data_IF_778452197076
#
_entry.id   IF_778452197076
#
_cell.length_a   1.000
_cell.length_b   1.000
_cell.length_c   1.000
_cell.angle_alpha   90.00
_cell.angle_beta   90.00
_cell.angle_gamma   90.00
#
_symmetry.space_group_name_H-M   'P 1'
#
loop_
_entity.id
_entity.type
_entity.pdbx_description
1 polymer ?
#
# COMPACT_ATOMS: atom_id res chain seq x y z
N UNK A 1 -13.47 -8.50 -22.85
CA UNK A 1 -11.92 -7.98 -22.41
C UNK A 1 -11.32 -8.93 -21.97
N UNK A 2 -9.60 -8.96 -22.55
CA UNK A 2 -9.00 -9.79 -22.34
C UNK A 2 -8.44 -9.54 -20.62
N UNK A 3 -8.36 -10.42 -19.86
CA UNK A 3 -8.06 -10.05 -18.52
C UNK A 3 -6.86 -9.30 -18.28
N UNK A 4 -5.51 -9.06 -18.82
CA UNK A 4 -4.62 -8.41 -18.78
C UNK A 4 -4.99 -6.82 -18.83
N UNK A 5 -6.18 -6.63 -20.05
CA UNK A 5 -6.99 -4.98 -19.63
C UNK A 5 -7.75 -4.73 -17.88
N UNK A 6 -7.92 -5.75 -17.61
CA UNK A 6 -8.48 -5.56 -16.74
C UNK A 6 -7.45 -5.42 -15.55
N UNK A 7 -6.71 -6.35 -15.52
CA UNK A 7 -5.21 -5.82 -14.71
C UNK A 7 -5.04 -4.34 -14.60
N UNK A 8 -4.65 -4.23 -16.24
CA UNK A 8 -4.24 -2.58 -16.46
C UNK A 8 -5.44 -1.67 -15.30
N UNK A 9 -7.18 -2.27 -15.77
CA UNK A 9 -7.49 -0.83 -15.23
C UNK A 9 -7.65 -1.14 -13.37
N UNK A 10 -7.45 -1.94 -13.16
CA UNK A 10 -7.01 -2.02 -11.26
C UNK A 10 -6.05 -1.43 -10.98
N UNK A 11 -5.22 -1.64 -11.63
CA UNK A 11 -3.26 -0.79 -11.56
C UNK A 11 -3.99 0.49 -11.50
N UNK A 12 -4.78 0.95 -12.73
CA UNK A 12 -4.34 2.33 -13.17
C UNK A 12 -5.85 3.30 -11.75
N UNK A 13 -6.97 2.34 -11.62
CA UNK A 13 -7.73 2.59 -10.56
C UNK A 13 -6.96 2.76 -8.96
N UNK A 14 -6.27 1.84 -9.22
CA UNK A 14 -5.38 1.76 -7.38
C UNK A 14 -4.75 3.03 -7.42
N UNK A 15 -3.60 3.04 -7.72
CA UNK A 15 -2.53 4.16 -8.74
C UNK A 15 -3.24 5.80 -8.76
N UNK A 16 -3.86 5.88 -9.76
CA UNK A 16 -4.67 7.13 -9.89
C UNK A 16 -5.52 7.72 -8.51
N UNK A 17 -6.00 6.39 -8.03
CA UNK A 17 -7.24 6.97 -6.48
C UNK A 17 -6.34 7.08 -5.46
N UNK A 18 -4.73 6.40 -5.57
CA UNK A 18 -3.83 6.97 -4.23
C UNK A 18 -3.25 8.52 -4.34
N UNK A 19 -3.03 8.62 -5.70
CA UNK A 19 -2.54 9.97 -6.02
C UNK A 19 -3.49 11.12 -5.91
N UNK A 20 -4.75 11.09 -6.37
CA UNK A 20 -5.78 12.00 -6.13
C UNK A 20 -6.15 12.19 -4.43
N UNK A 21 -5.83 10.62 -3.88
CA UNK A 21 -6.03 11.57 -2.07
C UNK A 21 -5.04 12.32 -2.05
N UNK A 22 -3.44 11.94 -2.65
CA UNK A 22 -2.50 12.99 -2.17
C UNK A 22 -2.79 14.22 -2.46
N UNK A 23 -3.53 14.46 -3.81
CA UNK A 23 -3.70 16.00 -4.51
C UNK A 23 -4.77 16.64 -3.82
N UNK A 24 -5.27 16.01 -3.29
CA UNK A 24 -6.79 16.53 -2.64
C UNK A 24 -6.19 16.93 -1.31
N UNK A 25 -5.47 15.95 -0.53
CA UNK A 25 -4.94 16.46 0.64
C UNK A 25 -4.21 17.95 0.62
N UNK A 26 -3.64 17.87 -0.40
CA UNK A 26 -2.25 19.46 -0.79
C UNK A 26 -3.35 19.86 -1.42
N UNK A 27 -4.43 19.92 -1.77
CA UNK A 27 -5.24 21.36 -1.98
C UNK A 27 -6.01 21.98 -0.94
N UNK A 28 -6.48 21.16 -0.16
CA UNK A 28 -7.95 21.34 1.03
C UNK A 28 -6.84 21.80 2.33
N UNK A 29 -5.99 20.88 2.69
CA UNK A 29 -5.31 20.97 3.65
C UNK A 29 -6.41 20.56 5.10
N UNK A 30 -5.50 19.78 5.94
CA UNK A 30 -6.54 19.44 7.30
C UNK A 30 -6.19 18.28 7.79
N UNK A 31 -6.95 17.35 8.33
CA UNK A 31 -6.70 16.48 9.15
C UNK A 31 -7.14 15.29 8.52
N UNK A 32 -6.00 14.11 8.18
CA UNK A 32 -7.01 13.14 7.25
C UNK A 32 -8.24 12.34 8.12
N UNK A 33 -9.24 12.23 7.31
CA UNK A 33 -10.23 11.27 8.21
C UNK A 33 -9.82 9.92 9.13
N UNK A 34 -10.72 10.06 10.51
CA UNK A 34 -10.57 8.96 11.69
C UNK A 34 -10.17 7.68 10.62
N UNK A 35 -10.84 6.90 9.47
CA UNK A 35 -10.41 5.94 8.86
C UNK A 35 -9.55 5.74 8.28
N UNK A 36 -8.75 6.77 7.69
CA UNK A 36 -7.50 6.75 7.34
C UNK A 36 -6.06 6.74 8.37
N UNK A 37 -6.43 7.32 9.59
CA UNK A 37 -5.58 7.13 10.62
C UNK A 37 -5.62 5.61 11.35
N UNK A 38 -6.52 4.77 10.56
CA UNK A 38 -6.18 3.24 11.15
C UNK A 38 -4.72 2.68 9.66
N UNK A 39 -4.79 3.08 8.92
CA UNK A 39 -3.94 3.15 8.02
C UNK A 39 -2.36 3.68 8.19
N UNK A 40 -2.04 4.52 9.03
CA UNK A 40 -0.95 5.39 9.43
C UNK A 40 0.14 3.95 9.78
N UNK A 41 0.97 4.32 9.99
CA UNK A 41 2.16 3.76 10.22
C UNK A 41 2.32 4.11 11.58
N UNK A 42 2.14 3.74 13.31
CA UNK A 42 2.23 3.73 14.32
C UNK A 42 4.05 4.35 14.63
N UNK A 43 4.35 4.89 15.35
CA UNK A 43 5.61 5.40 15.83
C UNK A 43 6.17 4.50 17.16
N UNK A 44 5.61 3.45 17.10
CA UNK A 44 6.24 2.60 18.42
C UNK A 44 7.20 0.61 18.29
N UNK A 45 7.95 1.06 18.90
CA UNK A 45 8.89 -0.10 19.36
C UNK A 45 9.33 -0.91 17.89
N UNK A 46 11.05 -0.92 18.24
CA UNK A 46 11.71 -1.65 17.16
C UNK A 46 11.14 -3.01 16.19
N UNK A 47 10.96 -3.83 17.03
CA UNK A 47 10.14 -5.03 16.65
C UNK A 47 9.00 -5.15 16.14
N UNK A 48 7.46 -4.01 16.19
CA UNK A 48 6.39 -3.97 15.91
C UNK A 48 6.26 -3.36 14.48
N UNK A 49 7.16 -2.42 14.11
CA UNK A 49 7.46 -1.91 12.68
C UNK A 49 7.41 -3.01 11.17
N UNK A 50 8.85 -3.66 11.82
CA UNK A 50 8.22 -5.11 10.59
C UNK A 50 7.39 -5.73 10.41
N UNK A 51 6.91 -5.77 11.75
CA UNK A 51 5.52 -6.85 12.22
C UNK A 51 4.68 -5.71 11.46
N UNK A 52 4.34 -4.56 11.70
CA UNK A 52 3.61 -3.48 11.25
C UNK A 52 3.30 -3.95 9.60
N UNK A 53 4.21 -3.87 8.99
CA UNK A 53 4.92 -3.44 7.39
C UNK A 53 4.21 -4.60 6.55
N UNK A 54 4.85 -6.14 7.31
CA UNK A 54 3.96 -7.08 7.04
C UNK A 54 2.80 -7.09 6.87
N UNK A 55 1.92 -7.13 8.46
CA UNK A 55 0.38 -7.08 8.45
C UNK A 55 -0.51 -6.17 7.48
N UNK A 56 0.45 -5.58 7.48
CA UNK A 56 -0.58 -3.57 6.37
C UNK A 56 -0.36 -4.61 5.29
N UNK A 57 0.53 -5.21 4.65
CA UNK A 57 0.68 -5.71 3.28
C UNK A 57 -0.42 -7.05 3.19
N UNK A 58 -0.73 -8.07 4.43
CA UNK A 58 -1.17 -8.64 4.92
C UNK A 58 -2.91 -8.63 4.68
N UNK A 59 -3.01 -7.70 5.32
CA UNK A 59 -4.39 -6.73 5.75
C UNK A 59 -4.88 -6.63 4.33
N UNK A 60 -3.67 -5.88 3.11
CA UNK A 60 -4.42 -4.92 2.03
C UNK A 60 -4.80 -6.25 1.29
N UNK A 61 -4.10 -7.13 0.93
CA UNK A 61 -4.35 -7.79 -0.01
C UNK A 61 -5.55 -8.89 0.54
N UNK A 62 -6.00 -9.21 2.32
CA UNK A 62 -7.09 -9.93 1.88
C UNK A 62 -8.16 -9.36 2.01
N UNK A 63 -8.23 -7.97 2.35
CA UNK A 63 -9.63 -6.85 1.90
C UNK A 63 -9.36 -6.81 0.88
N UNK A 64 -8.61 -6.57 -0.17
CA UNK A 64 -9.23 -6.54 -1.80
C UNK A 64 -9.29 -7.33 -2.13
N UNK A 65 -9.19 -9.17 -1.55
CA UNK A 65 -9.32 -10.28 -2.27
C UNK A 65 -11.02 -10.41 -1.61
N UNK A 66 -11.52 -10.15 -0.54
CA UNK A 66 -12.68 -10.34 -0.12
C UNK A 66 -13.38 -9.55 -0.61
N UNK A 67 -13.15 -8.15 -0.50
CA UNK A 67 -14.11 -6.96 -1.63
C UNK A 67 -13.90 -6.81 -2.96
N UNK A 68 -13.55 -8.15 -3.55
CA UNK A 68 -13.92 -8.69 -4.95
C UNK A 68 -12.66 -7.60 -6.06
N UNK A 69 -11.37 -7.01 -5.19
CA UNK A 69 -11.07 -5.58 -5.55
C UNK A 69 -11.90 -4.57 -6.12
N UNK A 70 -12.97 -4.38 -5.44
CA UNK A 70 -13.76 -3.24 -5.62
C UNK A 70 -13.53 -2.32 -4.02
N UNK A 71 -12.90 -3.17 -3.02
CA UNK A 71 -12.13 -2.18 -1.31
C UNK A 71 -10.80 -1.97 -2.15
N UNK A 72 -10.09 -2.21 -3.41
CA UNK A 72 -8.56 -1.64 -3.51
C UNK A 72 -8.70 -0.19 -3.84
N UNK A 73 -9.51 0.78 -4.52
CA UNK A 73 -9.86 2.04 -4.60
C UNK A 73 -9.58 2.81 -3.26
N UNK A 74 -11.22 2.50 -3.09
CA UNK A 74 -11.53 3.22 -1.30
C UNK A 74 -9.93 3.39 -0.33
N UNK A 75 -9.56 2.07 -0.30
CA UNK A 75 -8.47 1.58 0.58
C UNK A 75 -6.82 2.12 0.32
N UNK A 76 -6.76 2.60 -1.31
CA UNK A 76 -5.73 3.14 -1.49
C UNK A 76 -6.28 4.69 -1.41
N UNK A 77 -7.49 5.23 -1.49
CA UNK A 77 -7.68 6.74 -1.47
C UNK A 77 -7.49 6.57 0.14
N UNK A 78 -8.01 6.19 0.76
CA UNK A 78 -7.78 6.36 2.12
C UNK A 78 -6.16 6.19 2.75
N UNK A 79 -5.24 5.23 2.40
CA UNK A 79 -4.02 5.67 2.53
C UNK A 79 -3.14 6.21 1.71
N UNK A 80 -3.69 7.23 0.85
CA UNK A 80 -2.92 8.50 0.13
C UNK A 80 -3.29 9.02 0.90
N UNK A 81 -4.12 9.43 1.97
CA UNK A 81 -4.76 10.84 2.45
C UNK A 81 -4.23 10.52 4.01
N UNK A 82 -3.78 9.30 4.58
CA UNK A 82 -2.83 8.91 5.66
C UNK A 82 -1.17 9.47 5.36
N UNK A 83 -1.02 9.29 4.05
CA UNK A 83 0.58 9.10 3.53
C UNK A 83 0.59 10.52 3.39
N UNK A 84 0.08 11.53 2.90
CA UNK A 84 0.22 12.89 2.13
C UNK A 84 0.76 13.90 3.19
N UNK A 85 0.43 14.27 4.39
CA UNK A 85 1.36 14.85 5.54
C UNK A 85 2.66 14.42 5.16
N UNK A 86 3.04 13.01 5.45
CA UNK A 86 4.63 12.50 5.35
C UNK A 86 5.31 13.04 4.53
N UNK A 87 4.39 13.19 3.15
CA UNK A 87 5.17 13.31 1.83
C UNK A 87 5.02 14.97 1.45
N UNK A 88 4.50 15.80 1.87
CA UNK A 88 4.61 17.19 2.60
C UNK A 88 5.57 17.70 3.22
N UNK A 89 5.90 17.08 4.21
CA UNK A 89 7.44 17.10 5.38
C UNK A 89 8.68 16.90 4.25
N UNK A 90 8.18 15.71 3.90
CA UNK A 90 9.93 15.03 3.13
C UNK A 90 10.59 16.20 1.76
N UNK A 91 9.12 17.07 1.39
CA UNK A 91 9.61 17.47 0.02
C UNK A 91 9.56 19.06 0.75
N UNK A 92 9.23 19.27 2.08
CA UNK A 92 10.16 20.75 2.29
C UNK A 92 11.32 20.44 3.47
N UNK A 93 11.71 19.10 3.89
CA UNK A 93 12.98 19.03 4.00
C UNK A 93 14.09 18.73 3.82
N UNK A 94 13.71 18.10 1.89
CA UNK A 94 14.75 17.46 0.87
C UNK A 94 14.91 18.82 0.48
N UNK A 95 14.36 20.17 0.31
CA UNK A 95 14.98 21.24 -0.15
C UNK A 95 16.36 21.95 1.30
N UNK A 96 16.22 21.09 2.16
CA UNK A 96 17.07 21.57 2.99
C UNK A 96 17.93 20.01 3.65
N UNK A 97 19.21 20.35 4.43
CA UNK A 97 19.74 19.03 5.10
C UNK A 97 19.46 17.93 5.54
N UNK A 98 19.07 16.80 5.54
CA UNK A 98 17.88 15.57 5.69
C UNK A 98 18.15 14.99 7.09
N UNK A 99 17.29 15.47 8.19
CA UNK A 99 17.45 14.96 9.46
C UNK A 99 17.11 13.33 9.62
N UNK A 100 17.48 13.30 10.37
CA UNK A 100 17.55 11.29 10.51
C UNK A 100 16.04 11.00 10.63
N UNK A 101 15.37 11.31 10.92
CA UNK A 101 13.76 11.27 10.88
C UNK A 101 12.92 11.50 9.32
N UNK A 102 13.36 11.94 8.56
CA UNK A 102 13.18 12.20 7.46
C UNK A 102 13.38 10.33 6.50
N UNK A 103 14.76 10.45 7.00
CA UNK A 103 14.84 9.02 6.13
C UNK A 103 13.98 7.82 6.95
N UNK A 104 13.58 7.87 8.08
CA UNK A 104 12.17 7.03 8.35
C UNK A 104 10.96 7.32 7.64
N UNK A 105 10.92 8.58 7.38
CA UNK A 105 9.29 9.19 6.83
C UNK A 105 9.62 8.76 5.00
N UNK A 106 10.95 8.65 4.48
CA UNK A 106 10.94 8.40 3.50
C UNK A 106 10.77 6.97 3.29
N UNK A 107 11.38 5.77 3.79
CA UNK A 107 11.10 4.34 3.95
C UNK A 107 9.87 4.09 4.26
N UNK A 108 8.89 4.64 4.78
CA UNK A 108 7.90 4.48 4.83
C UNK A 108 6.85 4.70 3.34
N UNK A 109 7.29 6.26 3.19
CA UNK A 109 6.61 6.18 1.78
C UNK A 109 7.10 5.45 0.45
N UNK A 110 8.08 5.29 0.33
CA UNK A 110 8.68 4.97 -0.68
C UNK A 110 8.61 3.36 -0.47
N UNK A 111 9.31 2.51 0.67
CA UNK A 111 9.18 1.61 0.87
C UNK A 111 7.79 1.12 1.20
N UNK A 112 7.21 1.49 1.73
CA UNK A 112 5.88 0.49 2.90
C UNK A 112 4.57 1.15 1.39
N UNK A 113 4.43 1.97 0.77
CA UNK A 113 3.12 2.23 0.30
C UNK A 113 3.05 1.67 -1.30
N UNK A 114 4.22 1.33 -2.05
CA UNK A 114 4.09 0.83 -3.24
C UNK A 114 3.78 -0.68 -2.90
N UNK A 115 4.04 -1.20 -1.50
CA UNK A 115 4.02 -2.22 -0.88
C UNK A 115 2.72 -2.58 -0.72
N UNK A 116 2.30 -2.05 -0.10
CA UNK A 116 0.47 -2.10 0.12
C UNK A 116 -0.22 -1.91 -1.22
N UNK A 117 0.40 -0.73 -1.72
CA UNK A 117 -0.11 -0.74 -3.33
C UNK A 117 -0.43 -1.43 -4.21
N UNK A 118 0.69 -2.72 -4.38
CA UNK A 118 0.96 -3.97 -5.08
C UNK A 118 0.47 -5.20 -4.34
N UNK A 119 0.50 -5.09 -2.88
CA UNK A 119 -0.64 -5.94 -2.29
C UNK A 119 -1.90 -5.97 -2.35
N UNK A 120 -2.39 -4.66 -3.00
CA UNK A 120 -3.83 -4.84 -2.97
C UNK A 120 -4.31 -5.24 -4.57
N UNK A 121 -3.37 -4.93 -5.34
CA UNK A 121 -3.37 -5.20 -6.87
C UNK A 121 -3.34 -6.66 -6.51
N UNK A 122 -2.25 -7.31 -6.09
CA UNK A 122 -2.07 -8.96 -6.32
C UNK A 122 -3.73 -9.41 -5.65
N UNK A 123 -4.13 -9.15 -4.61
CA UNK A 123 -5.35 -9.18 -3.87
C UNK A 123 -6.65 -9.07 -4.89
N UNK A 124 -6.90 -8.36 -5.69
CA UNK A 124 -7.86 -7.86 -6.78
C UNK A 124 -7.46 -9.22 -7.74
N UNK A 125 -6.67 -9.25 -8.32
CA UNK A 125 -6.09 -10.07 -9.67
C UNK A 125 -6.88 -11.80 -8.82
N UNK A 126 -6.57 -11.91 -7.49
CA UNK A 126 -6.65 -13.34 -6.77
C UNK A 126 -8.00 -13.26 -6.81
N UNK A 127 -8.92 -12.39 -6.63
CA UNK A 127 -10.51 -11.93 -6.23
C UNK A 127 -11.00 -12.55 -7.80
N UNK A 128 -10.25 -11.73 -9.20
CA UNK A 128 -10.69 -11.91 -10.21
C UNK A 128 -10.96 -13.35 -10.47
N UNK A 129 -9.43 -13.99 -10.48
CA UNK A 129 -9.57 -15.28 -10.89
C UNK A 129 -10.41 -16.35 -10.23
N UNK A 130 -10.66 -16.28 -8.70
CA UNK A 130 -11.36 -17.06 -8.20
C UNK A 130 -13.01 -16.68 -8.73
N UNK A 131 -13.60 -15.30 -8.89
CA UNK A 131 -14.87 -15.24 -9.47
C UNK A 131 -15.12 -15.68 -11.27
N UNK A 132 -13.66 -15.29 -11.73
CA UNK A 132 -13.88 -16.55 -13.26
C UNK A 132 -13.96 -18.01 -13.13
N UNK A 133 -13.24 -18.53 -12.15
CA UNK A 133 -13.35 -20.05 -11.49
C UNK A 133 -14.71 -20.30 -11.78
N UNK A 134 -15.21 -19.74 -10.28
CA UNK A 134 -16.96 -19.84 -10.11
C UNK A 134 -17.64 -19.49 -11.13
N UNK A 135 -17.64 -18.72 -12.12
CA UNK A 135 -18.15 -19.17 -13.78
C UNK A 135 -18.13 -19.88 -14.76
N UNK A 136 -17.03 -20.74 -14.24
CA UNK A 136 -16.60 -21.55 -15.07
C UNK A 136 -16.13 -21.38 -16.26
N UNK A 137 -15.25 -20.32 -16.33
CA UNK A 137 -14.48 -19.69 -17.24
C UNK A 137 -13.21 -20.19 -17.30
N UNK A 138 -12.63 -20.26 -18.72
CA UNK A 138 -11.41 -20.68 -18.86
C UNK A 138 -10.06 -19.42 -17.92
N UNK A 139 -9.80 -20.05 -16.98
CA UNK A 139 -8.61 -19.27 -16.24
C UNK A 139 -7.02 -18.87 -16.58
N UNK A 140 -6.81 -18.20 -16.84
CA UNK A 140 -5.38 -17.91 -17.53
C UNK A 140 -4.06 -18.83 -16.60
N UNK A 141 -2.97 -18.78 -16.53
CA UNK A 141 -1.96 -19.08 -15.70
C UNK A 141 -2.05 -17.87 -14.29
N UNK A 142 -1.92 -18.60 -13.41
CA UNK A 142 -2.39 -17.66 -12.26
C UNK A 142 -1.39 -16.54 -12.24
N UNK A 143 -2.32 -15.27 -11.58
CA UNK A 143 -1.24 -13.80 -11.35
C UNK A 143 -2.28 -13.67 -9.53
N UNK A 144 -1.38 -13.09 -8.94
CA UNK A 144 -1.81 -13.69 -7.54
C UNK A 144 -1.22 -14.47 -6.57
N UNK A 145 -0.43 -15.44 -7.07
CA UNK A 145 -0.16 -16.56 -6.27
C UNK A 145 0.95 -16.60 -4.85
N UNK A 146 0.63 -17.25 -4.01
CA UNK A 146 0.78 -17.09 -2.46
C UNK A 146 2.70 -17.16 -2.65
N UNK A 147 3.05 -17.31 -3.70
CA UNK A 147 4.21 -16.87 -3.75
C UNK A 147 4.63 -15.85 -4.19
N UNK A 148 3.95 -15.04 -4.84
CA UNK A 148 3.72 -13.46 -4.05
C UNK A 148 3.63 -13.03 -3.55
N UNK A 149 2.90 -13.11 -2.60
CA UNK A 149 2.39 -12.83 -1.21
C UNK A 149 3.37 -13.50 -0.22
N UNK A 150 4.23 -14.09 -0.16
CA UNK A 150 5.38 -14.93 0.36
C UNK A 150 6.66 -13.75 -0.21
N UNK A 151 6.56 -13.86 -1.18
CA UNK A 151 7.38 -12.14 -1.82
C UNK A 151 7.41 -11.29 -1.10
N UNK A 152 6.42 -10.96 -0.64
CA UNK A 152 5.89 -9.18 -0.81
C UNK A 152 6.23 -9.46 0.98
N UNK A 153 6.03 -10.36 1.94
CA UNK A 153 6.20 -10.16 3.16
C UNK A 153 6.96 -10.17 3.37
N UNK A 154 8.36 -10.82 3.02
CA UNK A 154 9.55 -11.00 3.06
C UNK A 154 10.27 -9.92 3.11
N UNK A 155 10.01 -9.16 1.35
CA UNK A 155 10.18 -7.46 1.52
C UNK A 155 9.32 -6.88 2.35
N UNK A 156 8.80 -7.03 2.93
CA UNK A 156 7.91 -6.12 3.76
C UNK A 156 8.39 -5.81 4.93
N UNK A 157 9.03 -7.87 5.44
CA UNK A 157 9.74 -7.87 6.73
C UNK A 157 11.24 -6.91 6.99
N UNK A 158 11.73 -6.80 5.53
CA UNK A 158 13.22 -6.53 5.49
C UNK A 158 13.36 -4.33 5.27
N UNK A 159 12.17 -4.02 4.61
CA UNK A 159 11.43 -2.77 4.66
C UNK A 159 11.08 -2.59 6.16
N UNK A 160 10.28 -2.92 6.48
CA UNK A 160 10.35 -2.42 8.32
C UNK A 160 11.58 -2.93 8.88
N UNK A 161 12.51 -3.41 8.94
CA UNK A 161 13.84 -3.42 9.59
C UNK A 161 14.86 -2.88 9.31
N UNK A 162 14.87 -2.39 7.96
CA UNK A 162 15.82 -1.45 7.69
C UNK A 162 15.34 -0.63 8.33
N UNK A 163 13.84 0.14 8.68
CA UNK A 163 12.95 0.98 9.01
C UNK A 163 13.41 1.13 10.39
N UNK A 164 13.44 -0.06 11.52
CA UNK A 164 13.50 0.13 12.64
C UNK A 164 15.24 0.39 13.07
N UNK A 165 15.97 0.36 12.00
CA UNK A 165 17.58 -0.09 12.13
C UNK A 165 17.89 1.44 11.97
N UNK A 166 17.06 2.04 11.14
CA UNK A 166 17.03 3.76 10.17
C UNK A 166 16.64 4.48 11.63
N UNK A 167 16.16 3.94 12.19
CA UNK A 167 14.88 4.68 13.79
C UNK A 167 15.61 4.80 14.73
N UNK A 168 16.50 4.31 15.00
CA UNK A 168 17.16 3.87 16.60
C UNK A 168 18.41 4.67 16.66
N UNK A 169 18.25 5.65 16.60
CA UNK A 169 18.78 6.97 17.69
C UNK A 169 18.30 7.88 18.28
#
# INVERSE_FOLDING_TARGET
MRIERLKYLFLLLVVSSWVLAVLCYARVGGEPPELSKLLTVPTASSWRLPAYFALTVVAAFFLSQIGFGIAAGPLSFLRGLADAPMLQDLAGVLSLQVPEGAVFKALVVVGNSPLFLWSLVLGAERSLYLLWRLWGRPVPPAAGTFKELVSLISVSLLAGLICTLAGVK
#
